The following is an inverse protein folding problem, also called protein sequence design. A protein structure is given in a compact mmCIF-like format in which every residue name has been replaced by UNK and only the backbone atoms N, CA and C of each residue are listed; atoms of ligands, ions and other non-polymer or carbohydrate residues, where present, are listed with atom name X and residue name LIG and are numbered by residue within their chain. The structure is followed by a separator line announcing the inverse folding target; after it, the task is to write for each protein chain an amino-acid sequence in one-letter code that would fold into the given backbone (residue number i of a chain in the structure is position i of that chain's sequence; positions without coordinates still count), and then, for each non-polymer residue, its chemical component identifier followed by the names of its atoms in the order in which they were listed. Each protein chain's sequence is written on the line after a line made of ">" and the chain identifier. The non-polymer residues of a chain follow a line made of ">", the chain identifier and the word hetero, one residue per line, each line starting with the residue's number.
data_IF_470917528546
#
_entry.id   IF_470917528546
#
_cell.length_a   1.000
_cell.length_b   1.000
_cell.length_c   1.000
_cell.angle_alpha   90.00
_cell.angle_beta   90.00
_cell.angle_gamma   90.00
#
_symmetry.space_group_name_H-M   'P 1'
#
loop_
_entity.id
_entity.type
_entity.pdbx_description
1 polymer ?
#
# COMPACT_ATOMS: atom_id res chain seq x y z
N UNK A 1 -28.20 24.74 0.68
CA UNK A 1 -27.39 24.83 1.39
C UNK A 1 -25.84 25.15 0.58
N UNK A 2 -25.37 26.19 1.17
CA UNK A 2 -23.89 26.37 0.71
C UNK A 2 -22.78 24.87 0.86
N UNK A 3 -21.87 24.66 -0.28
CA UNK A 3 -21.14 23.46 -0.06
C UNK A 3 -19.65 23.48 1.31
N UNK A 4 -19.59 23.22 2.10
CA UNK A 4 -18.51 23.29 3.06
C UNK A 4 -17.23 23.91 2.18
N UNK A 5 -16.55 25.11 2.60
CA UNK A 5 -15.43 25.67 2.61
C UNK A 5 -14.39 24.85 2.96
N UNK A 6 -13.91 24.28 2.06
CA UNK A 6 -13.00 22.77 1.89
C UNK A 6 -11.81 23.53 3.00
N UNK A 7 -11.27 23.18 4.13
CA UNK A 7 -10.24 23.36 4.84
C UNK A 7 -9.23 22.84 3.81
N UNK A 8 -8.09 23.78 3.73
CA UNK A 8 -6.85 23.32 3.16
C UNK A 8 -5.85 22.08 4.14
N UNK A 9 -6.08 21.86 5.33
CA UNK A 9 -5.44 20.32 6.15
C UNK A 9 -6.61 19.64 6.49
N UNK A 10 -8.07 19.28 5.93
CA UNK A 10 -8.51 17.96 6.03
C UNK A 10 -8.57 16.97 6.30
N UNK A 11 -7.28 16.73 5.35
CA UNK A 11 -6.67 15.26 5.40
C UNK A 11 -5.01 15.22 5.66
N UNK A 12 -4.89 16.18 6.87
CA UNK A 12 -3.48 16.32 6.89
C UNK A 12 -3.07 14.60 7.49
N UNK A 13 -1.96 13.93 7.43
CA UNK A 13 -1.75 12.70 7.85
C UNK A 13 -0.36 13.46 8.55
N UNK A 14 -0.73 12.88 9.99
CA UNK A 14 0.17 12.65 10.92
C UNK A 14 1.72 12.35 10.67
N UNK A 15 2.80 13.08 11.41
CA UNK A 15 4.10 11.95 11.46
C UNK A 15 3.56 10.79 11.75
N UNK A 16 4.20 9.52 10.94
CA UNK A 16 4.23 8.37 11.89
C UNK A 16 4.39 7.81 12.80
N UNK A 17 4.06 7.13 13.83
CA UNK A 17 5.35 6.38 14.87
C UNK A 17 5.09 4.93 14.55
N UNK A 18 6.55 4.58 15.29
CA UNK A 18 7.14 2.94 14.92
C UNK A 18 5.78 1.91 15.38
N UNK A 19 4.91 2.50 15.91
CA UNK A 19 3.89 1.49 16.36
C UNK A 19 3.46 1.41 15.09
N UNK A 20 2.52 2.88 14.77
CA UNK A 20 1.75 2.71 13.94
C UNK A 20 2.33 2.37 12.60
N UNK A 21 3.48 2.47 12.08
CA UNK A 21 4.58 1.94 10.83
C UNK A 21 3.98 0.61 11.03
N UNK A 22 4.25 -0.41 12.18
CA UNK A 22 4.74 -1.80 12.55
C UNK A 22 3.14 -2.00 12.21
N UNK A 23 2.08 -1.56 12.81
CA UNK A 23 1.19 -1.90 12.46
C UNK A 23 0.21 -2.11 11.00
N UNK A 24 0.39 -0.91 10.53
CA UNK A 24 0.39 -0.88 8.58
C UNK A 24 1.01 -2.01 8.35
N UNK A 25 2.17 -2.50 8.78
CA UNK A 25 2.78 -3.49 7.48
C UNK A 25 2.26 -4.17 8.47
N UNK A 26 1.82 -4.93 9.32
CA UNK A 26 1.23 -6.02 9.94
C UNK A 26 -0.01 -6.13 9.02
N UNK A 27 -0.89 -4.97 9.02
CA UNK A 27 -1.88 -5.28 8.32
C UNK A 27 -1.76 -5.75 6.79
N UNK A 28 -1.37 -4.98 5.93
CA UNK A 28 -1.26 -4.93 4.48
C UNK A 28 -0.58 -6.55 4.57
N UNK A 29 0.01 -7.42 4.60
CA UNK A 29 0.36 -8.52 4.76
C UNK A 29 -0.02 -9.31 5.16
N UNK A 30 -1.20 -9.44 6.03
CA UNK A 30 -2.27 -9.86 6.58
C UNK A 30 -3.16 -9.95 5.54
N UNK A 31 -3.87 -8.85 5.18
CA UNK A 31 -4.85 -8.41 3.93
C UNK A 31 -4.11 -9.26 2.69
N UNK A 32 -2.99 -8.89 1.96
CA UNK A 32 -2.54 -9.51 1.61
C UNK A 32 -2.48 -11.19 1.18
N UNK A 33 -2.58 -11.71 2.29
CA UNK A 33 -2.56 -13.16 2.63
C UNK A 33 -4.09 -13.71 1.94
N UNK A 34 -5.32 -12.66 2.12
CA UNK A 34 -6.50 -13.30 1.75
C UNK A 34 -6.93 -13.07 0.15
N UNK A 35 -5.87 -11.87 -0.66
CA UNK A 35 -5.84 -11.94 -2.15
C UNK A 35 -5.50 -13.39 -2.29
N UNK A 36 -4.25 -13.75 -1.78
CA UNK A 36 -3.68 -14.86 -1.93
C UNK A 36 -4.42 -16.30 -1.91
N UNK A 37 -5.49 -16.04 -1.06
CA UNK A 37 -6.83 -17.23 -0.76
C UNK A 37 -7.16 -17.63 -1.72
N UNK A 38 -7.93 -16.34 -2.38
CA UNK A 38 -9.21 -16.05 -2.95
C UNK A 38 -8.65 -16.61 -4.65
N UNK A 39 -7.05 -16.01 -5.16
CA UNK A 39 -6.36 -16.37 -6.03
C UNK A 39 -6.42 -17.38 -6.31
N UNK A 40 -6.11 -18.70 -5.28
CA UNK A 40 -5.96 -20.29 -4.94
C UNK A 40 -6.98 -21.11 -4.93
N UNK A 41 -8.36 -20.64 -4.74
CA UNK A 41 -9.88 -20.89 -4.97
C UNK A 41 -10.55 -20.30 -6.17
N UNK A 42 -9.98 -19.71 -7.09
CA UNK A 42 -10.54 -19.11 -8.21
C UNK A 42 -11.28 -18.24 -7.92
N UNK A 43 -11.33 -17.57 -7.08
CA UNK A 43 -12.38 -16.33 -6.67
C UNK A 43 -11.69 -15.07 -6.89
N UNK A 44 -11.88 -14.80 -8.41
CA UNK A 44 -11.67 -13.68 -9.10
C UNK A 44 -12.52 -12.45 -8.63
N UNK A 45 -13.38 -12.34 -8.27
CA UNK A 45 -14.37 -11.44 -7.40
C UNK A 45 -13.71 -10.32 -6.10
N UNK A 46 -14.23 -11.82 -5.34
CA UNK A 46 -13.44 -11.74 -4.50
C UNK A 46 -11.89 -10.96 -4.07
N UNK A 47 -11.01 -12.00 -4.83
CA UNK A 47 -9.34 -11.31 -4.82
C UNK A 47 -9.53 -10.13 -4.69
N UNK A 48 -10.29 -10.00 -6.49
CA UNK A 48 -10.20 -8.22 -6.62
C UNK A 48 -10.85 -7.45 -5.35
N UNK A 49 -12.22 -7.73 -4.77
CA UNK A 49 -12.03 -6.70 -3.15
C UNK A 49 -11.60 -7.07 -2.44
N UNK A 50 -10.67 -7.89 -2.03
CA UNK A 50 -9.35 -7.97 -0.87
C UNK A 50 -8.36 -6.96 -1.10
N UNK A 51 -8.18 -6.93 -2.43
CA UNK A 51 -6.94 -6.05 -3.58
C UNK A 51 -7.27 -4.67 -3.47
N UNK A 52 -8.80 -4.83 -3.49
CA UNK A 52 -9.10 -3.01 -3.95
C UNK A 52 -9.41 -2.41 -2.51
N UNK A 53 -10.26 -3.14 -1.51
CA UNK A 53 -10.63 -2.73 -0.43
C UNK A 53 -9.52 -2.24 0.73
N UNK A 54 -8.39 -3.33 0.69
CA UNK A 54 -7.41 -3.47 2.41
C UNK A 54 -6.40 -3.35 1.54
N UNK A 55 -5.93 -4.07 0.39
CA UNK A 55 -4.35 -4.34 0.30
C UNK A 55 -3.84 -2.93 -0.34
N UNK A 56 -4.72 -2.39 -1.57
CA UNK A 56 -3.83 -0.83 -2.01
C UNK A 56 -4.45 -0.05 -1.11
N UNK A 57 -5.21 0.02 0.20
CA UNK A 57 -5.30 1.08 0.69
C UNK A 57 -4.04 0.67 2.08
N UNK A 58 -3.65 0.14 2.20
CA UNK A 58 -2.16 -0.18 2.92
C UNK A 58 -1.07 0.61 2.36
N UNK A 59 -1.02 0.60 0.97
CA UNK A 59 -0.12 1.06 -0.29
C UNK A 59 -0.08 2.15 0.18
N UNK A 60 -1.37 3.07 -0.11
CA UNK A 60 -1.65 4.17 0.08
C UNK A 60 -1.34 4.98 1.40
N UNK A 61 -1.70 4.28 2.61
CA UNK A 61 -1.63 4.72 4.15
C UNK A 61 0.22 4.27 3.90
N UNK A 62 1.21 3.69 3.45
CA UNK A 62 2.69 3.58 3.56
C UNK A 62 3.55 4.92 2.81
N UNK A 63 2.46 4.96 1.23
CA UNK A 63 3.05 6.13 0.48
C UNK A 63 2.67 7.67 0.82
N UNK A 64 1.60 7.68 2.03
CA UNK A 64 1.35 9.14 2.37
C UNK A 64 2.15 8.93 4.18
N UNK A 65 2.38 8.12 4.43
CA UNK A 65 3.68 8.29 5.59
C UNK A 65 5.05 8.77 5.06
N UNK A 66 5.70 8.08 4.24
CA UNK A 66 6.93 8.62 3.59
C UNK A 66 6.72 9.93 2.95
N UNK A 67 5.34 10.53 2.24
CA UNK A 67 4.99 12.04 1.75
C UNK A 67 5.29 13.10 3.06
N UNK A 68 4.69 12.49 3.88
CA UNK A 68 4.68 13.15 5.46
C UNK A 68 5.97 13.52 5.91
N UNK A 69 6.47 12.10 6.61
CA UNK A 69 8.02 12.15 6.54
C UNK A 69 8.59 13.42 5.77
N UNK A 70 8.82 13.32 4.25
CA UNK A 70 9.49 14.04 3.49
C UNK A 70 9.21 15.48 3.20
N UNK A 71 7.75 15.76 4.27
CA UNK A 71 7.37 17.37 4.00
C UNK A 71 7.34 17.72 5.29
N UNK A 72 8.10 16.94 6.23
CA UNK A 72 8.19 17.34 8.09
C UNK A 72 6.82 17.60 8.43
N UNK A 73 5.90 16.36 8.28
CA UNK A 73 4.38 16.50 8.99
C UNK A 73 3.48 17.00 8.57
N UNK A 74 3.83 17.95 6.64
CA UNK A 74 2.96 19.49 5.83
C UNK A 74 2.29 18.45 4.74
N UNK A 75 2.08 17.30 4.69
CA UNK A 75 1.13 16.47 3.71
C UNK A 75 -0.33 16.25 3.59
N UNK A 76 -1.30 16.89 2.93
CA UNK A 76 -2.81 16.27 2.90
C UNK A 76 -2.58 15.54 1.85
N UNK A 77 -2.83 14.27 2.28
CA UNK A 77 -3.20 13.14 0.92
C UNK A 77 -4.82 13.30 0.43
N UNK A 78 -5.64 14.06 1.01
CA UNK A 78 -6.70 14.17 0.13
C UNK A 78 -7.51 13.35 0.34
N UNK A 79 -8.96 13.37 0.18
CA UNK A 79 -9.98 12.37 0.05
C UNK A 79 -9.46 11.03 -0.58
N UNK A 80 -9.38 10.37 -0.34
CA UNK A 80 -8.70 8.97 -0.66
C UNK A 80 -7.68 8.85 -0.99
N UNK A 81 -6.78 9.70 -0.78
CA UNK A 81 -5.29 9.65 -1.02
C UNK A 81 -4.94 10.51 -2.51
N UNK A 82 -5.55 11.05 -2.61
CA UNK A 82 -6.34 11.52 -4.67
C UNK A 82 -4.74 12.68 -4.76
N UNK A 83 -4.21 13.02 -3.63
CA UNK A 83 -3.03 13.42 -3.37
C UNK A 83 -1.05 12.56 -3.30
N UNK A 84 -1.46 11.51 -2.88
CA UNK A 84 -0.56 10.24 -3.30
C UNK A 84 0.35 10.90 -4.47
N UNK A 85 -0.38 10.44 -5.60
CA UNK A 85 0.25 10.57 -6.51
C UNK A 85 1.21 11.82 -6.94
N UNK A 86 0.80 12.85 -6.63
CA UNK A 86 1.91 13.93 -6.90
C UNK A 86 3.32 13.86 -5.87
N UNK A 87 3.17 12.75 -5.35
CA UNK A 87 4.48 12.72 -4.38
C UNK A 87 5.29 11.98 -5.14
N UNK A 88 4.99 10.85 -6.34
CA UNK A 88 5.36 9.67 -6.70
C UNK A 88 6.29 10.30 -8.12
N UNK A 89 7.36 9.61 -8.68
CA UNK A 89 8.06 9.74 -9.74
C UNK A 89 7.05 8.85 -10.45
N UNK A 90 7.42 9.32 -11.60
CA UNK A 90 6.69 9.06 -13.22
C UNK A 90 6.72 7.40 -12.91
N UNK A 91 7.95 6.56 -12.60
CA UNK A 91 8.02 5.44 -12.76
C UNK A 91 7.22 5.31 -11.73
N UNK A 92 6.74 5.48 -10.84
CA UNK A 92 6.26 5.31 -9.18
C UNK A 92 4.59 5.46 -9.27
N UNK A 93 4.16 6.11 -10.12
CA UNK A 93 2.81 6.43 -10.90
C UNK A 93 2.73 5.32 -11.76
N UNK A 94 3.31 5.18 -12.43
CA UNK A 94 3.37 3.90 -13.91
C UNK A 94 3.50 2.16 -13.06
N UNK A 95 4.01 2.47 -11.89
CA UNK A 95 4.25 1.33 -10.91
C UNK A 95 2.63 1.23 -10.33
N UNK A 96 2.42 1.93 -9.71
CA UNK A 96 0.79 2.78 -9.16
C UNK A 96 -0.60 1.95 -10.19
N UNK A 97 -0.05 2.97 -11.43
CA UNK A 97 -1.63 2.23 -12.38
C UNK A 97 -1.49 1.10 -13.09
N UNK A 98 -0.13 -0.13 -12.69
CA UNK A 98 -0.21 -0.96 -12.93
C UNK A 98 -0.83 -1.81 -11.72
N UNK A 99 -1.02 -1.97 -10.83
CA UNK A 99 -1.93 -2.23 -9.70
C UNK A 99 -3.34 -2.29 -10.05
N UNK A 100 -4.18 -1.73 -11.13
CA UNK A 100 -5.44 -1.94 -10.82
C UNK A 100 -6.26 -2.88 -12.60
N UNK A 101 -5.06 -3.57 -13.38
CA UNK A 101 -5.35 -4.37 -14.43
C UNK A 101 -5.58 -6.09 -13.57
N UNK A 102 -7.02 -6.02 -13.14
CA UNK A 102 -7.89 -6.96 -12.78
C UNK A 102 -8.79 -7.80 -13.63
N UNK A 103 -8.93 -7.65 -14.60
CA UNK A 103 -10.15 -8.76 -15.36
C UNK A 103 -10.13 -10.27 -15.46
N UNK A 104 -8.88 -10.65 -14.82
CA UNK A 104 -8.69 -12.06 -15.03
C UNK A 104 -8.09 -12.63 -13.53
N UNK A 105 -7.70 -13.60 -13.07
CA UNK A 105 -6.82 -14.19 -11.59
C UNK A 105 -5.68 -14.17 -12.30
N UNK A 106 -5.05 -14.18 -13.50
CA UNK A 106 -3.41 -14.01 -13.96
C UNK A 106 -3.22 -12.41 -13.76
N UNK A 107 -3.92 -11.14 -14.32
CA UNK A 107 -3.81 -10.22 -13.94
C UNK A 107 -4.33 -9.54 -12.94
N UNK A 108 -5.00 -10.03 -11.93
CA UNK A 108 -4.95 -10.01 -10.48
C UNK A 108 -3.78 -10.47 -9.62
N UNK A 109 -3.13 -11.55 -9.87
CA UNK A 109 -2.32 -11.80 -9.41
C UNK A 109 -0.65 -11.33 -10.31
N UNK A 110 -0.93 -10.66 -10.72
CA UNK A 110 0.29 -9.46 -11.35
C UNK A 110 -0.17 -8.81 -10.52
N UNK A 111 -1.48 -7.79 -10.45
CA UNK A 111 -1.27 -6.69 -9.78
C UNK A 111 -1.02 -6.42 -8.23
N UNK A 112 -1.30 -7.85 -7.91
CA UNK A 112 -1.02 -8.05 -6.28
C UNK A 112 0.49 -8.27 -6.50
N UNK A 113 0.80 -8.43 -7.35
CA UNK A 113 2.79 -8.60 -6.82
C UNK A 113 3.31 -7.51 -7.06
N UNK A 114 3.01 -6.84 -8.05
CA UNK A 114 3.24 -5.31 -8.57
C UNK A 114 3.12 -4.36 -7.31
N UNK A 115 1.81 -4.33 -6.49
CA UNK A 115 1.66 -3.89 -5.01
C UNK A 115 2.67 -4.07 -4.19
N UNK A 116 2.85 -5.85 -3.73
CA UNK A 116 4.01 -6.21 -3.03
C UNK A 116 5.59 -5.99 -3.18
N UNK A 117 6.00 -5.61 -4.49
CA UNK A 117 6.96 -5.09 -4.83
C UNK A 117 7.00 -3.36 -4.40
N UNK A 118 6.38 -2.99 -4.70
CA UNK A 118 6.26 -0.98 -4.70
C UNK A 118 6.34 -1.62 -2.90
N UNK A 119 5.20 -1.95 -2.03
CA UNK A 119 5.17 -1.80 -0.51
C UNK A 119 6.51 -2.32 -0.10
N UNK A 120 7.31 -3.71 -0.28
CA UNK A 120 8.60 -3.64 0.27
C UNK A 120 9.29 -2.90 -0.32
N UNK A 121 9.58 -2.24 -1.58
CA UNK A 121 10.67 -1.06 -1.94
C UNK A 121 10.70 -0.01 -0.92
N UNK A 122 9.21 0.22 -0.62
CA UNK A 122 9.31 1.82 0.30
C UNK A 122 9.25 1.51 1.74
N UNK A 123 8.26 0.41 2.15
CA UNK A 123 8.77 0.20 3.96
C UNK A 123 10.23 -0.29 3.80
N UNK A 124 11.24 -0.86 3.23
CA UNK A 124 13.07 -0.49 3.28
C UNK A 124 13.10 0.41 3.36
N UNK A 125 12.93 1.17 2.34
CA UNK A 125 13.36 2.87 2.14
C UNK A 125 13.08 3.37 3.44
N UNK A 126 11.78 3.57 4.45
CA UNK A 126 11.24 4.43 5.66
C UNK A 126 12.71 3.28 6.67
N UNK A 127 12.71 2.12 6.48
CA UNK A 127 13.49 1.40 7.20
C UNK A 127 14.74 2.24 7.27
N UNK A 128 15.26 1.88 5.92
CA UNK A 128 16.83 2.18 6.07
C UNK A 128 17.20 4.15 6.19
N UNK A 129 16.00 4.89 5.68
CA UNK A 129 16.57 6.16 5.57
C UNK A 129 15.92 7.01 6.75
N UNK A 130 15.06 6.48 7.71
CA UNK A 130 14.33 7.10 8.61
C UNK A 130 13.87 6.18 9.70
N UNK A 131 14.75 5.31 9.94
CA UNK A 131 15.11 4.24 10.74
C UNK A 131 13.70 3.29 11.46
N UNK A 132 12.81 3.64 10.45
CA UNK A 132 11.44 2.66 10.82
C UNK A 132 11.72 1.01 10.70
N UNK A 133 11.73 0.51 12.05
CA UNK A 133 12.10 -0.96 12.20
C UNK A 133 11.07 -1.79 11.59
N UNK A 134 11.35 -2.53 10.36
CA UNK A 134 10.40 -3.73 9.91
C UNK A 134 9.70 -4.61 10.84
N UNK A 135 8.71 -4.92 11.12
CA UNK A 135 8.23 -6.52 11.65
C UNK A 135 9.29 -7.73 11.69
N UNK A 136 10.03 -8.36 12.61
CA UNK A 136 10.68 -9.31 12.36
C UNK A 136 10.71 -10.68 12.00
N UNK A 137 9.23 -11.02 11.35
CA UNK A 137 8.20 -11.91 10.80
C UNK A 137 8.53 -11.77 8.87
N UNK A 138 8.97 -10.31 8.75
CA UNK A 138 8.82 -10.13 7.29
C UNK A 138 9.23 -10.72 6.60
N UNK A 139 10.46 -11.10 6.58
CA UNK A 139 11.43 -11.99 5.60
C UNK A 139 11.10 -13.50 5.25
N UNK A 140 9.67 -14.09 6.77
CA UNK A 140 9.17 -15.06 6.54
C UNK A 140 8.01 -15.04 5.53
N UNK A 141 7.53 -13.91 5.82
CA UNK A 141 6.35 -13.34 5.22
C UNK A 141 6.61 -13.66 3.68
N UNK A 142 7.59 -13.00 3.12
CA UNK A 142 8.59 -12.54 1.79
C UNK A 142 8.61 -14.27 1.31
N UNK A 143 8.95 -15.04 1.33
CA UNK A 143 9.30 -16.64 1.36
C UNK A 143 7.71 -17.12 1.11
N UNK A 144 7.30 -16.92 2.02
CA UNK A 144 5.73 -17.90 2.24
C UNK A 144 4.94 -17.54 0.59
N UNK A 145 5.20 -16.13 0.48
CA UNK A 145 4.32 -15.20 -0.48
C UNK A 145 4.71 -15.68 -2.05
N UNK A 146 6.17 -15.81 -2.08
CA UNK A 146 6.82 -16.42 -2.91
C UNK A 146 6.66 -17.73 -3.61
N UNK A 147 6.62 -18.49 -1.92
CA UNK A 147 6.11 -19.76 -2.56
C UNK A 147 4.73 -19.98 -2.96
N UNK A 148 3.52 -19.38 -2.91
CA UNK A 148 2.25 -19.55 -2.50
C UNK A 148 2.10 -18.55 -3.85
N UNK A 149 2.60 -17.70 -4.81
CA UNK A 149 2.88 -16.97 -5.90
C UNK A 149 3.21 -18.20 -6.56
N UNK A 150 4.28 -18.38 -6.52
CA UNK A 150 4.92 -19.29 -7.53
C UNK A 150 6.07 -18.38 -8.39
N UNK A 151 6.48 -17.46 -7.82
CA UNK A 151 7.84 -16.01 -8.18
C UNK A 151 9.02 -16.48 -7.60
#
# INVERSE_FOLDING_TARGET
>A
MLPRVTNAQSHFVPLPDQAEFQAHVQEFYWCAGNVVKGLARQNLVYANEQLNRFVRPELFVLLAMRATIQQAGQFDAGVTGKFIETTLSETEKAQLAATYQQTSLAETKMSLLNILAFYRVVSEQLGRDQGMILPIMITKIYQQFNDWLGV
#
